data_IF_980033415621
#
_entry.id   IF_980033415621
#
_cell.length_a   1.000
_cell.length_b   1.000
_cell.length_c   1.000
_cell.angle_alpha   90.00
_cell.angle_beta   90.00
_cell.angle_gamma   90.00
#
_symmetry.space_group_name_H-M   'P 1'
#
loop_
_entity.id
_entity.type
_entity.pdbx_description
1 polymer ?
#
# COMPACT_ATOMS: atom_id res chain seq x y z
N UNK A 1 21.38 -6.26 22.82
CA UNK A 1 21.07 -4.94 22.79
C UNK A 1 19.92 -5.79 21.37
N UNK A 2 18.90 -6.49 21.43
CA UNK A 2 18.22 -7.18 20.73
C UNK A 2 16.60 -7.36 20.80
N UNK A 3 16.01 -7.06 21.89
CA UNK A 3 14.92 -7.26 22.27
C UNK A 3 13.68 -6.92 21.80
N UNK A 4 14.14 -5.76 20.94
CA UNK A 4 13.06 -4.97 20.05
C UNK A 4 13.44 -4.65 18.43
N UNK A 5 14.49 -5.66 18.31
CA UNK A 5 14.84 -5.41 16.62
C UNK A 5 13.51 -5.40 15.60
N UNK A 6 13.16 -6.86 15.66
CA UNK A 6 12.02 -7.33 15.08
C UNK A 6 10.71 -6.07 15.02
N UNK A 7 10.62 -5.44 15.93
CA UNK A 7 9.35 -5.04 16.65
C UNK A 7 9.58 -3.63 15.94
N UNK A 8 10.45 -3.22 15.83
CA UNK A 8 10.82 -1.89 15.49
C UNK A 8 10.67 -1.59 13.59
N UNK A 9 11.64 -2.69 13.65
CA UNK A 9 11.83 -3.48 12.10
C UNK A 9 10.12 -3.63 11.44
N UNK A 10 9.14 -3.93 11.96
CA UNK A 10 8.02 -4.77 11.18
C UNK A 10 6.83 -3.42 11.59
N UNK A 11 7.15 -2.59 12.49
CA UNK A 11 6.32 -0.88 12.46
C UNK A 11 6.97 -0.27 11.23
N UNK A 12 8.67 0.04 11.00
CA UNK A 12 8.90 1.17 10.45
C UNK A 12 8.87 0.51 8.74
N UNK A 13 8.90 -0.84 8.58
CA UNK A 13 8.77 -0.94 7.28
C UNK A 13 7.36 -1.42 6.82
N UNK A 14 6.09 -1.19 7.55
CA UNK A 14 4.84 -1.14 7.60
C UNK A 14 4.46 0.33 7.00
N UNK A 15 4.96 1.17 7.92
CA UNK A 15 4.91 2.45 7.65
C UNK A 15 5.24 3.23 6.36
N UNK A 16 6.47 2.47 6.40
CA UNK A 16 7.14 2.88 4.53
C UNK A 16 6.58 2.23 3.66
N UNK A 17 5.90 0.90 3.47
CA UNK A 17 5.58 0.50 2.62
C UNK A 17 4.03 1.05 2.32
N UNK A 18 3.42 1.76 3.46
CA UNK A 18 2.31 2.38 3.44
C UNK A 18 2.52 3.55 2.59
N UNK A 19 3.36 4.61 2.80
CA UNK A 19 3.83 5.18 2.16
C UNK A 19 4.23 5.47 0.72
N UNK A 20 5.02 4.70 0.57
CA UNK A 20 5.29 3.69 -1.31
C UNK A 20 4.02 3.46 -1.78
N UNK A 21 3.07 2.67 -1.29
CA UNK A 21 1.89 2.53 -1.77
C UNK A 21 1.10 4.05 -2.04
N UNK A 22 0.87 4.85 -1.18
CA UNK A 22 0.44 6.02 -1.34
C UNK A 22 1.08 6.70 -2.55
N UNK A 23 2.51 7.16 -2.27
CA UNK A 23 3.16 7.43 -3.67
C UNK A 23 2.94 6.90 -5.06
N UNK A 24 2.85 5.60 -5.05
CA UNK A 24 2.65 4.95 -6.51
C UNK A 24 0.84 5.33 -6.77
N UNK A 25 0.15 5.27 -5.98
CA UNK A 25 -1.01 5.80 -6.43
C UNK A 25 -1.31 7.31 -6.70
N UNK A 26 -0.52 8.20 -6.32
CA UNK A 26 -0.15 9.41 -6.56
C UNK A 26 0.39 9.55 -7.61
N UNK A 27 1.59 9.11 -8.04
CA UNK A 27 1.82 8.94 -9.55
C UNK A 27 1.40 8.20 -10.81
N UNK A 28 0.62 7.23 -10.30
CA UNK A 28 -0.36 6.50 -11.19
C UNK A 28 -1.35 7.54 -11.25
N UNK A 29 -2.23 8.47 -10.68
CA UNK A 29 -3.10 9.66 -11.26
C UNK A 29 -2.12 10.38 -12.05
N UNK A 30 -1.14 10.93 -11.61
CA UNK A 30 -0.37 11.73 -12.17
C UNK A 30 0.24 11.73 -13.80
N UNK A 31 0.07 10.07 -13.78
CA UNK A 31 0.40 9.26 -15.71
C UNK A 31 -0.73 9.53 -16.66
N UNK A 32 -1.94 9.48 -15.90
CA UNK A 32 -3.21 9.31 -16.73
C UNK A 32 -3.62 10.78 -16.74
N UNK A 33 -3.80 11.87 -15.73
CA UNK A 33 -4.20 12.94 -15.38
C UNK A 33 -3.41 13.82 -16.76
N UNK A 34 -4.28 14.89 -17.88
CA UNK A 34 -4.31 15.48 -18.56
C UNK A 34 -4.07 16.80 -17.52
N UNK A 35 -3.56 17.18 -16.77
CA UNK A 35 -3.52 18.41 -16.07
C UNK A 35 -2.41 19.18 -16.83
N UNK A 36 -1.37 19.21 -17.87
CA UNK A 36 -0.83 19.74 -18.53
C UNK A 36 -0.96 19.13 -20.31
N UNK A 37 -0.83 20.15 -20.88
CA UNK A 37 -0.21 20.11 -22.61
C UNK A 37 0.74 19.10 -22.92
N UNK A 38 1.81 19.47 -22.20
CA UNK A 38 3.17 18.59 -22.15
C UNK A 38 2.96 17.17 -21.90
N UNK A 39 3.78 16.02 -22.94
CA UNK A 39 3.99 15.07 -22.93
C UNK A 39 4.32 14.85 -21.52
N UNK A 40 4.05 13.96 -20.68
CA UNK A 40 4.59 13.44 -19.35
C UNK A 40 6.15 12.82 -19.78
N UNK A 41 7.37 13.38 -18.74
CA UNK A 41 8.34 12.73 -19.39
C UNK A 41 8.54 10.96 -18.59
N UNK A 42 9.45 10.04 -19.24
CA UNK A 42 8.81 8.93 -19.01
C UNK A 42 9.90 8.43 -17.62
N UNK A 43 10.25 9.30 -16.84
CA UNK A 43 11.04 9.16 -15.35
C UNK A 43 9.27 9.35 -14.46
N UNK A 44 8.61 9.43 -14.78
CA UNK A 44 6.95 9.74 -13.85
C UNK A 44 6.79 8.08 -13.91
N UNK A 45 6.69 7.50 -15.02
CA UNK A 45 6.53 6.04 -15.31
C UNK A 45 7.54 5.05 -14.39
N UNK A 46 8.78 5.05 -14.39
CA UNK A 46 9.43 4.80 -13.72
C UNK A 46 9.71 4.60 -12.54
N UNK A 47 9.83 5.94 -11.93
CA UNK A 47 9.05 6.14 -10.61
C UNK A 47 8.02 5.76 -10.21
N UNK A 48 6.53 5.54 -10.27
CA UNK A 48 5.67 4.79 -10.77
C UNK A 48 5.76 3.03 -10.21
N UNK A 49 6.83 2.47 -11.25
CA UNK A 49 6.84 1.26 -10.70
C UNK A 49 7.98 1.04 -9.60
N UNK A 50 8.82 2.18 -9.79
CA UNK A 50 10.13 1.83 -8.46
C UNK A 50 8.87 2.02 -7.16
N UNK A 51 8.34 2.60 -6.87
CA UNK A 51 7.22 2.71 -6.00
C UNK A 51 6.66 1.44 -5.63
N UNK A 52 5.86 0.92 -6.58
CA UNK A 52 5.24 -0.14 -6.42
C UNK A 52 6.54 -1.56 -6.05
N UNK A 53 7.62 -1.82 -6.66
CA UNK A 53 8.49 -2.46 -6.30
C UNK A 53 8.89 -2.54 -5.29
N UNK A 54 9.58 -1.36 -4.49
CA UNK A 54 9.53 -1.13 -3.30
C UNK A 54 8.49 -1.57 -2.07
N UNK A 55 7.25 -1.23 -2.29
CA UNK A 55 5.88 -1.18 -1.78
C UNK A 55 5.85 -2.80 -1.30
N UNK A 56 6.64 -3.87 -2.38
CA UNK A 56 6.10 -5.62 -2.35
C UNK A 56 7.66 -5.39 -1.64
N UNK A 57 8.73 -4.83 -1.25
CA UNK A 57 9.78 -5.77 -0.90
C UNK A 57 9.50 -5.12 0.70
N UNK A 58 9.26 -3.63 1.13
CA UNK A 58 8.93 -3.78 2.52
C UNK A 58 7.78 -4.75 3.17
N UNK A 59 6.46 -4.91 2.04
CA UNK A 59 5.60 -5.91 2.80
C UNK A 59 6.26 -7.05 3.06
N UNK A 60 7.16 -7.77 2.39
CA UNK A 60 8.15 -8.73 2.66
C UNK A 60 8.88 -8.82 3.39
N UNK A 61 9.46 -7.63 3.80
CA UNK A 61 10.10 -7.12 5.10
C UNK A 61 9.28 -7.01 6.56
N UNK A 62 8.16 -6.68 6.26
CA UNK A 62 6.84 -6.02 7.61
C UNK A 62 6.74 -7.71 7.70
N UNK A 63 6.12 -8.73 6.96
CA UNK A 63 5.85 -9.64 7.70
C UNK A 63 6.65 -10.30 7.94
N UNK A 64 7.69 -11.16 7.45
CA UNK A 64 9.17 -11.50 7.81
C UNK A 64 9.39 -11.20 9.10
N UNK A 65 9.94 -9.80 9.75
CA UNK A 65 10.06 -9.06 11.00
C UNK A 65 9.21 -9.41 11.84
N UNK A 66 7.45 -9.79 11.66
CA UNK A 66 6.49 -9.88 12.31
C UNK A 66 6.97 -11.33 12.83
N UNK A 67 7.29 -12.35 11.57
CA UNK A 67 6.93 -13.93 11.93
C UNK A 67 8.38 -14.11 12.79
N UNK A 68 9.69 -13.37 12.96
CA UNK A 68 10.29 -13.13 13.61
C UNK A 68 10.68 -12.92 14.85
N UNK A 69 9.08 -11.43 15.28
CA UNK A 69 9.47 -11.12 16.31
C UNK A 69 8.94 -12.02 17.56
N UNK A 70 9.73 -11.46 18.77
CA UNK A 70 8.91 -12.51 20.14
C UNK A 70 8.28 -11.95 21.32
N UNK A 71 7.64 -10.43 20.53
CA UNK A 71 6.94 -9.68 21.52
C UNK A 71 5.37 -10.39 21.65
N UNK A 72 5.48 -10.48 19.83
CA UNK A 72 3.84 -10.68 19.69
C UNK A 72 4.17 -11.77 18.62
N UNK A 73 4.26 -13.02 18.80
CA UNK A 73 4.35 -14.33 18.34
C UNK A 73 3.27 -14.75 17.17
N UNK A 74 3.48 -14.26 15.82
CA UNK A 74 2.41 -14.69 14.86
C UNK A 74 2.79 -15.92 14.25
N UNK A 75 2.12 -16.94 13.80
CA UNK A 75 1.85 -17.52 13.02
C UNK A 75 1.88 -18.15 11.64
N UNK A 76 1.89 -18.96 10.41
CA UNK A 76 1.89 -18.55 9.24
C UNK A 76 0.38 -18.01 9.21
N UNK A 77 -0.32 -19.25 9.63
CA UNK A 77 -2.02 -18.98 10.11
C UNK A 77 -2.09 -17.20 10.37
N UNK A 78 -1.87 -16.50 10.85
CA UNK A 78 -1.90 -15.46 11.06
C UNK A 78 -1.47 -14.36 10.23
N UNK A 79 -0.78 -14.49 9.42
CA UNK A 79 0.00 -13.79 8.49
C UNK A 79 -0.93 -13.76 7.36
N UNK A 80 -1.55 -15.03 7.22
CA UNK A 80 -1.98 -15.21 5.41
C UNK A 80 -3.42 -15.89 5.66
N UNK A 81 -4.10 -15.85 6.74
CA UNK A 81 -5.53 -15.81 6.49
C UNK A 81 -6.32 -15.13 7.93
N UNK A 82 -7.27 -14.49 7.21
CA UNK A 82 -8.08 -12.95 7.46
C UNK A 82 -8.45 -13.97 8.89
N UNK A 83 -8.56 -12.77 9.81
CA UNK A 83 -9.37 -13.15 11.45
C UNK A 83 -9.01 -14.29 11.87
N UNK A 84 -7.55 -14.83 11.20
CA UNK A 84 -7.12 -16.14 12.41
C UNK A 84 -6.41 -15.73 13.76
N UNK A 85 -5.93 -14.19 13.58
CA UNK A 85 -4.99 -13.86 14.42
C UNK A 85 -6.02 -13.30 15.77
N UNK A 86 -5.12 -13.75 17.27
CA UNK A 86 -5.75 -13.43 18.07
C UNK A 86 -5.38 -11.90 18.62
N UNK A 87 -4.67 -11.28 17.61
CA UNK A 87 -4.16 -10.31 17.97
C UNK A 87 -4.60 -8.71 16.96
N UNK A 88 -5.56 -8.45 17.79
CA UNK A 88 -6.26 -7.25 16.70
C UNK A 88 -6.88 -7.89 15.52
N UNK A 89 -7.90 -8.94 15.42
CA UNK A 89 -8.27 -10.02 14.36
C UNK A 89 -8.65 -9.00 12.85
N UNK A 90 -9.18 -8.35 13.41
CA UNK A 90 -10.08 -7.19 12.16
C UNK A 90 -9.37 -6.20 12.13
N UNK A 91 -8.20 -5.72 12.33
CA UNK A 91 -7.07 -4.81 11.88
C UNK A 91 -6.35 -5.17 11.22
N UNK A 92 -6.00 -6.76 11.68
CA UNK A 92 -5.05 -7.83 10.62
C UNK A 92 -5.46 -8.25 9.36
N UNK A 93 -7.06 -8.19 9.47
CA UNK A 93 -7.48 -8.92 8.40
C UNK A 93 -7.73 -7.92 7.07
N UNK A 94 -7.81 -6.04 7.62
CA UNK A 94 -7.82 -5.35 6.77
C UNK A 94 -5.89 -5.28 5.77
N UNK A 95 -5.05 -6.11 6.85
CA UNK A 95 -3.90 -6.22 6.20
C UNK A 95 -3.27 -7.12 5.42
N UNK A 96 -3.88 -8.04 5.41
CA UNK A 96 -4.00 -9.56 4.62
C UNK A 96 -4.91 -9.24 3.63
N UNK A 97 -6.36 -8.74 3.56
CA UNK A 97 -6.41 -8.36 2.32
C UNK A 97 -5.77 -7.32 1.56
N UNK A 98 -5.18 -6.46 2.15
CA UNK A 98 -4.44 -5.48 1.51
C UNK A 98 -2.87 -6.20 0.89
N UNK A 99 -2.36 -7.04 1.56
CA UNK A 99 -1.50 -8.01 0.40
C UNK A 99 -1.82 -8.74 -0.58
N UNK A 100 -3.02 -9.37 -0.39
CA UNK A 100 -3.48 -9.76 -1.37
C UNK A 100 -4.00 -8.88 -2.86
N UNK A 101 -4.71 -7.65 -2.40
CA UNK A 101 -4.94 -6.77 -3.07
C UNK A 101 -3.22 -6.34 -4.05
N UNK A 102 -2.46 -6.12 -3.32
CA UNK A 102 -1.20 -5.64 -3.66
C UNK A 102 -0.39 -6.72 -4.42
N UNK A 103 -0.23 -8.14 -4.61
CA UNK A 103 0.21 -9.06 -5.24
C UNK A 103 -0.70 -9.36 -6.52
N UNK A 104 -2.41 -9.02 -6.03
CA UNK A 104 -3.02 -9.32 -7.48
C UNK A 104 -2.59 -7.82 -8.30
N UNK A 105 -2.59 -6.97 -7.99
CA UNK A 105 -2.33 -5.90 -8.64
C UNK A 105 -1.00 -5.80 -9.64
N UNK A 106 0.11 -6.35 -8.53
CA UNK A 106 1.81 -5.77 -9.19
C UNK A 106 2.21 -6.96 -9.79
N UNK A 107 1.47 -8.52 -9.84
CA UNK A 107 1.31 -10.02 -10.60
C UNK A 107 0.65 -9.53 -11.98
N UNK A 108 -0.33 -8.63 -11.83
CA UNK A 108 -1.14 -8.80 -12.98
C UNK A 108 -0.79 -7.29 -13.90
N UNK A 109 0.62 -6.54 -12.86
CA UNK A 109 1.33 -5.34 -13.82
C UNK A 109 2.47 -6.06 -14.36
N UNK A 110 3.18 -6.96 -13.82
CA UNK A 110 4.14 -7.64 -14.37
C UNK A 110 4.23 -8.46 -15.60
N UNK A 111 2.78 -9.40 -16.11
CA UNK A 111 2.41 -9.69 -16.84
C UNK A 111 1.24 -8.58 -17.63
N UNK A 112 1.07 -7.93 -17.95
CA UNK A 112 0.61 -6.95 -18.40
C UNK A 112 0.22 -7.28 -19.89
N UNK A 113 1.25 -7.71 -20.59
CA UNK A 113 1.42 -7.64 -21.63
C UNK A 113 0.85 -8.80 -22.75
N UNK A 114 0.39 -9.92 -21.61
CA UNK A 114 -0.50 -10.79 -22.02
C UNK A 114 -1.77 -11.04 -21.45
N UNK A 115 -2.22 -9.92 -21.02
CA UNK A 115 -3.89 -10.21 -20.68
C UNK A 115 -4.93 -9.07 -21.26
N UNK A 116 -5.84 -9.65 -20.96
CA UNK A 116 -6.84 -8.10 -21.64
C UNK A 116 -7.10 -6.77 -21.03
N UNK A 117 -6.55 -5.47 -21.63
CA UNK A 117 -5.81 -4.37 -21.08
C UNK A 117 -7.51 -4.01 -20.00
N UNK A 118 -8.69 -4.41 -20.77
CA UNK A 118 -9.64 -4.46 -19.84
C UNK A 118 -9.67 -4.62 -18.45
N UNK A 119 -9.31 -6.21 -18.35
CA UNK A 119 -9.47 -6.81 -16.98
C UNK A 119 -7.97 -6.27 -16.32
N UNK A 120 -6.37 -6.13 -16.92
CA UNK A 120 -5.53 -5.80 -16.16
C UNK A 120 -5.93 -4.29 -15.65
N UNK A 121 -6.32 -3.23 -16.23
CA UNK A 121 -6.80 -1.77 -16.28
C UNK A 121 -8.09 -1.62 -14.91
N UNK A 122 -8.86 -2.95 -14.90
CA UNK A 122 -9.85 -3.02 -13.36
C UNK A 122 -9.02 -3.64 -12.30
N UNK A 123 -8.34 -4.53 -12.42
CA UNK A 123 -7.29 -5.10 -11.33
C UNK A 123 -6.57 -3.89 -11.00
N UNK A 124 -5.85 -3.10 -11.99
CA UNK A 124 -4.73 -2.14 -11.36
C UNK A 124 -6.08 -1.11 -10.91
N UNK A 125 -6.88 -0.86 -10.56
CA UNK A 125 -7.83 0.38 -10.35
C UNK A 125 -8.05 -0.11 -8.80
N UNK A 126 -8.37 -1.10 -9.08
CA UNK A 126 -8.11 -1.61 -7.34
C UNK A 126 -7.00 -1.25 -6.26
N UNK A 127 -5.87 -0.52 -6.87
CA UNK A 127 -5.23 0.51 -5.99
C UNK A 127 -5.80 1.18 -5.19
N UNK A 128 -6.77 1.99 -5.61
CA UNK A 128 -7.37 2.79 -4.55
C UNK A 128 -7.79 2.30 -3.65
N UNK A 129 -8.90 1.16 -3.61
CA UNK A 129 -9.05 -0.05 -2.69
C UNK A 129 -7.91 -0.41 -2.15
N UNK A 130 -6.86 -0.64 -2.23
CA UNK A 130 -5.43 -1.43 -1.45
C UNK A 130 -5.14 0.08 -0.71
N UNK A 131 -5.17 0.89 -1.35
CA UNK A 131 -4.74 2.20 -0.29
C UNK A 131 -5.87 2.39 0.90
N UNK A 132 -6.83 2.18 0.44
CA UNK A 132 -7.89 2.68 2.30
C UNK A 132 -7.52 1.12 2.70
N UNK A 133 -7.69 0.25 2.65
CA UNK A 133 -7.51 -0.83 3.49
C UNK A 133 -6.21 -0.74 3.87
N UNK A 134 -5.04 -0.49 3.15
CA UNK A 134 -4.06 -0.65 4.21
C UNK A 134 -3.94 0.61 5.14
N UNK A 135 -4.56 1.51 5.03
CA UNK A 135 -5.06 2.90 5.75
C UNK A 135 -5.55 3.02 7.15
N UNK A 136 -6.30 1.59 7.03
CA UNK A 136 -7.60 1.62 8.36
C UNK A 136 -6.63 0.65 8.90
N UNK A 137 -5.48 -0.74 8.11
CA UNK A 137 -4.92 -1.43 8.70
C UNK A 137 -3.82 -0.79 9.49
N UNK A 138 -3.91 0.02 9.30
CA UNK A 138 -2.09 1.09 9.79
C UNK A 138 -3.08 2.17 11.27
N UNK A 139 -4.15 2.55 10.60
CA UNK A 139 -4.72 3.34 12.11
C UNK A 139 -5.05 2.36 13.12
N UNK A 140 -5.44 1.39 12.45
CA UNK A 140 -6.42 0.11 13.76
C UNK A 140 -5.25 -0.65 14.05
N UNK A 141 -4.19 -1.10 13.46
CA UNK A 141 -3.57 -2.09 13.78
C UNK A 141 -1.90 -1.70 14.70
N UNK A 142 -1.82 -0.45 14.44
CA UNK A 142 -0.43 0.14 14.94
C UNK A 142 -0.94 0.64 16.09
N UNK A 143 -0.17 0.60 17.35
CA UNK A 143 0.05 1.35 18.24
C UNK A 143 0.78 3.09 17.95
N UNK A 144 1.26 2.85 16.70
CA UNK A 144 1.54 3.97 16.58
C UNK A 144 0.17 5.21 16.13
N UNK A 145 -0.78 4.55 15.19
CA UNK A 145 -2.55 5.47 15.58
C UNK A 145 -2.60 6.39 16.34
N UNK A 146 -1.87 6.24 17.56
CA UNK A 146 -2.07 7.22 18.36
C UNK A 146 -1.12 8.76 18.48
N UNK A 147 -0.04 8.26 17.17
CA UNK A 147 1.42 9.31 16.88
C UNK A 147 0.39 10.11 15.56
N UNK A 148 0.27 11.91 16.19
CA UNK A 148 -0.13 12.90 15.64
C UNK A 148 0.06 13.09 13.77
N UNK A 149 1.43 12.74 13.71
CA UNK A 149 2.26 12.46 12.55
C UNK A 149 1.36 11.88 11.57
N UNK A 150 1.28 10.33 11.84
CA UNK A 150 0.75 9.08 11.21
C UNK A 150 -0.31 9.58 11.02
N UNK A 151 -0.89 10.15 11.88
CA UNK A 151 -2.96 10.09 11.90
C UNK A 151 -2.95 11.54 10.63
N UNK A 152 -1.86 12.57 10.84
CA UNK A 152 -2.20 13.70 10.03
C UNK A 152 -1.66 13.40 7.89
N UNK A 153 -0.89 12.77 8.78
CA UNK A 153 -0.07 12.17 7.46
C UNK A 153 -1.12 11.41 6.62
N UNK A 154 -1.97 10.66 7.28
CA UNK A 154 -3.13 9.53 6.82
C UNK A 154 -3.94 10.30 6.15
N UNK A 155 -4.30 11.44 6.76
CA UNK A 155 -5.25 12.22 6.21
C UNK A 155 -5.45 13.00 5.07
N UNK A 156 -3.87 13.99 5.13
CA UNK A 156 -3.33 14.74 4.66
C UNK A 156 -3.35 13.60 2.88
N UNK A 157 -2.30 12.47 2.70
CA UNK A 157 -2.70 11.45 2.02
C UNK A 157 -3.81 11.40 1.53
N UNK A 158 -4.82 10.90 2.04
CA UNK A 158 -6.37 10.42 1.23
C UNK A 158 -6.76 12.20 1.08
N UNK A 159 -6.72 12.76 1.48
CA UNK A 159 -7.15 14.14 0.72
C UNK A 159 -6.34 14.19 -0.59
N UNK A 160 -5.17 14.25 -0.47
CA UNK A 160 -4.20 14.70 -1.66
C UNK A 160 -4.72 13.38 -2.95
N UNK A 161 -5.17 12.18 -2.83
CA UNK A 161 -5.67 11.84 -3.52
C UNK A 161 -6.86 11.65 -4.16
N UNK A 162 -8.04 11.64 -3.49
CA UNK A 162 -8.87 12.44 -3.58
C UNK A 162 -9.24 13.99 -4.48
N UNK A 163 -8.13 14.71 -4.05
CA UNK A 163 -8.30 16.24 -4.87
C UNK A 163 -7.77 15.91 -6.41
N UNK A 164 -6.33 14.93 -6.28
CA UNK A 164 -5.98 14.66 -7.52
C UNK A 164 -6.75 13.84 -8.85
N UNK A 165 -7.88 12.99 -7.69
CA UNK A 165 -8.60 11.80 -8.50
C UNK A 165 -9.71 12.84 -9.04
N UNK A 166 -10.43 13.56 -8.60
CA UNK A 166 -11.44 15.03 -8.89
C UNK A 166 -11.10 15.31 -9.82
N UNK A 167 -9.50 16.27 -9.76
CA UNK A 167 -8.88 16.92 -10.92
C UNK A 167 -8.88 16.45 -11.74
N UNK A 168 -8.29 15.24 -11.83
CA UNK A 168 -8.24 14.03 -13.03
C UNK A 168 -9.33 13.67 -14.12
N UNK A 169 -10.38 14.10 -13.11
CA UNK A 169 -11.59 13.45 -13.68
C UNK A 169 -12.30 14.82 -14.62
N UNK A 170 -12.32 16.01 -14.22
CA UNK A 170 -12.72 17.29 -14.65
C UNK A 170 -11.64 17.66 -15.79
N UNK A 171 -10.36 17.06 -15.61
CA UNK A 171 -9.00 17.11 -17.02
C UNK A 171 -9.73 16.41 -18.41
N UNK A 172 -11.03 15.09 -18.41
CA UNK A 172 -11.03 13.99 -18.95
C UNK A 172 -12.61 14.65 -19.42
N UNK A 173 -13.00 15.68 -18.76
CA UNK A 173 -14.68 15.77 -19.53
C UNK A 173 -14.19 17.20 -20.39
#
# INVERSE_FOLDING_TARGET
MTTHLWWYTSRASGIVAWALCWAAVVWGISLTGRFTRRPKPAWVLDLHRWFGALAVIFVVIHTASLALDNFVSFGLTDLFVPLASKWHPVAVAWGIIGFYLLLAIEGTSLIMKRLPRRFWHGVHLSSYVLYVVITIHLLAAGTDAGQPVLFWAAIGGSLAIAMLTVARLNATS
#
